data_IF_906741144474
#
_entry.id   IF_906741144474
#
_cell.length_a   1.000
_cell.length_b   1.000
_cell.length_c   1.000
_cell.angle_alpha   90.00
_cell.angle_beta   90.00
_cell.angle_gamma   90.00
#
_symmetry.space_group_name_H-M   'P 1'
#
loop_
_entity.id
_entity.type
_entity.pdbx_description
1 polymer ?
#
# COMPACT_ATOMS: atom_id res chain seq x y z
N UNK A 1 23.91 -22.32 23.40
CA UNK A 1 22.75 -21.34 23.96
C UNK A 1 21.45 -21.96 22.63
N UNK A 2 20.32 -21.80 23.21
CA UNK A 2 19.79 -22.52 22.06
C UNK A 2 18.68 -21.02 21.58
N UNK A 3 18.42 -20.67 20.07
CA UNK A 3 17.95 -19.62 19.92
C UNK A 3 16.43 -20.17 19.88
N UNK A 4 15.46 -20.01 20.63
CA UNK A 4 14.09 -20.38 20.76
C UNK A 4 13.55 -19.78 19.43
N UNK A 5 12.61 -20.05 18.48
CA UNK A 5 11.93 -19.78 17.80
C UNK A 5 11.22 -18.80 17.46
N UNK A 6 10.66 -17.58 17.06
CA UNK A 6 9.66 -16.89 17.19
C UNK A 6 8.33 -16.94 15.87
N UNK A 7 7.54 -17.39 16.55
CA UNK A 7 6.02 -18.21 15.62
C UNK A 7 5.78 -17.18 14.69
N UNK A 8 6.52 -15.82 14.40
CA UNK A 8 5.44 -15.03 13.25
C UNK A 8 5.99 -14.55 12.08
N UNK A 9 5.76 -15.52 11.06
CA UNK A 9 6.38 -15.28 9.76
C UNK A 9 5.43 -13.96 8.90
N UNK A 10 6.10 -13.22 9.09
CA UNK A 10 5.45 -11.85 8.62
C UNK A 10 5.84 -12.05 7.13
N UNK A 11 4.90 -11.71 6.25
CA UNK A 11 4.73 -11.25 5.15
C UNK A 11 4.26 -10.04 4.23
N UNK A 12 5.33 -9.66 3.70
CA UNK A 12 5.36 -7.64 3.08
C UNK A 12 5.02 -7.77 1.41
N UNK A 13 3.99 -7.03 1.63
CA UNK A 13 3.21 -6.67 -0.16
C UNK A 13 3.70 -5.35 -0.28
N UNK A 14 4.21 -4.97 -1.64
CA UNK A 14 4.25 -3.50 -1.65
C UNK A 14 3.51 -3.15 -2.70
N UNK A 15 2.45 -2.19 -2.10
CA UNK A 15 0.86 -2.20 -2.72
C UNK A 15 0.80 -0.52 -3.70
N UNK A 16 0.92 -0.17 -4.63
CA UNK A 16 1.19 1.56 -5.66
C UNK A 16 -0.11 2.08 -6.05
N UNK A 17 -0.89 1.89 -5.72
CA UNK A 17 -2.23 2.34 -6.68
C UNK A 17 -1.68 3.47 -7.37
N UNK A 18 -1.24 4.74 -7.08
CA UNK A 18 -1.00 5.37 -8.03
C UNK A 18 -0.12 4.87 -9.34
N UNK A 19 0.78 3.75 -8.98
CA UNK A 19 1.76 3.29 -10.23
C UNK A 19 0.65 2.66 -11.11
N UNK A 20 -0.28 1.98 -10.84
CA UNK A 20 -1.32 0.98 -10.97
C UNK A 20 -1.95 2.26 -12.30
N UNK A 21 -2.28 3.25 -11.20
CA UNK A 21 -3.14 4.13 -12.00
C UNK A 21 -2.44 4.85 -13.54
N UNK A 22 -1.37 4.74 -13.25
CA UNK A 22 -0.02 5.43 -14.60
C UNK A 22 -0.06 4.45 -15.27
N UNK A 23 0.14 3.35 -14.89
CA UNK A 23 -0.04 2.06 -16.10
C UNK A 23 -1.49 1.74 -16.74
N UNK A 24 -2.38 1.95 -16.32
CA UNK A 24 -3.47 1.73 -16.60
C UNK A 24 -5.09 3.27 -16.84
N UNK A 25 -4.69 4.11 -16.92
CA UNK A 25 -5.29 5.28 -16.93
C UNK A 25 -6.97 5.50 -17.84
N UNK A 26 -7.14 4.22 -18.89
CA UNK A 26 -8.13 4.21 -19.14
C UNK A 26 -9.22 3.39 -18.38
N UNK A 27 -8.79 2.20 -17.38
CA UNK A 27 -9.35 1.48 -17.06
C UNK A 27 -9.25 2.24 -15.29
N UNK A 28 -8.22 2.73 -15.10
CA UNK A 28 -8.62 2.97 -13.62
C UNK A 28 -8.43 4.58 -13.53
N UNK A 29 -10.04 4.51 -12.73
CA UNK A 29 -9.90 6.27 -12.31
C UNK A 29 -8.77 6.99 -11.00
N UNK A 30 -8.55 8.37 -11.74
CA UNK A 30 -7.43 8.91 -10.66
C UNK A 30 -8.15 9.38 -8.85
N UNK A 31 -9.61 9.52 -9.11
CA UNK A 31 -9.90 9.55 -7.73
C UNK A 31 -10.34 8.18 -7.27
N UNK A 32 -9.93 6.99 -7.53
CA UNK A 32 -9.91 5.45 -7.08
C UNK A 32 -8.77 5.35 -6.61
N UNK A 33 -7.60 5.68 -7.28
CA UNK A 33 -6.42 5.21 -7.14
C UNK A 33 -5.83 6.51 -5.75
N UNK A 34 -6.87 7.32 -5.68
CA UNK A 34 -6.24 8.94 -4.99
C UNK A 34 -7.12 8.80 -3.41
N UNK A 35 -7.58 7.80 -3.31
CA UNK A 35 -8.83 7.39 -2.21
C UNK A 35 -9.65 8.81 -2.35
N UNK A 36 -10.31 10.01 -3.38
CA UNK A 36 -11.16 10.45 -3.25
C UNK A 36 -12.50 10.09 -3.99
N UNK A 37 -12.57 8.78 -4.80
CA UNK A 37 -13.91 8.37 -5.29
C UNK A 37 -15.24 8.03 -3.92
N UNK A 38 -16.38 8.74 -4.38
CA UNK A 38 -17.10 8.66 -3.03
C UNK A 38 -17.86 7.40 -4.01
N UNK A 39 -18.52 6.50 -2.88
CA UNK A 39 -19.07 5.48 -2.84
C UNK A 39 -18.12 3.82 -3.45
N UNK A 40 -18.83 2.73 -3.21
CA UNK A 40 -18.19 2.02 -4.00
C UNK A 40 -18.22 1.87 -5.07
N UNK A 41 -17.33 1.00 -6.23
CA UNK A 41 -17.39 0.73 -7.40
C UNK A 41 -18.17 -0.81 -7.46
N UNK A 42 -18.41 -1.09 -8.83
CA UNK A 42 -19.70 -1.94 -9.11
C UNK A 42 -18.94 -3.64 -8.82
N UNK A 43 -17.81 -3.91 -7.99
CA UNK A 43 -16.96 -4.67 -7.26
C UNK A 43 -16.65 -4.58 -5.93
N UNK A 44 -17.67 -3.25 -4.99
CA UNK A 44 -17.72 -3.39 -3.94
C UNK A 44 -16.73 -2.52 -3.34
N UNK A 45 -15.90 -2.04 -3.91
CA UNK A 45 -14.57 -1.35 -3.76
C UNK A 45 -14.42 0.17 -3.77
N UNK A 46 -14.14 0.95 -2.87
CA UNK A 46 -14.55 2.65 -2.99
C UNK A 46 -12.96 2.98 -3.14
N UNK A 47 -11.68 1.98 -3.12
CA UNK A 47 -10.51 2.54 -3.16
C UNK A 47 -9.89 1.17 -3.77
N UNK A 48 -8.77 1.49 -5.11
CA UNK A 48 -7.69 0.99 -5.45
C UNK A 48 -6.73 0.33 -4.48
N UNK A 49 -6.45 1.00 -3.45
CA UNK A 49 -5.46 0.29 -2.56
C UNK A 49 -6.11 -1.08 -1.65
N UNK A 50 -7.94 -1.11 -0.98
CA UNK A 50 -8.43 -2.26 -0.35
C UNK A 50 -8.55 -3.22 -1.98
N UNK A 51 -8.91 -3.03 -2.82
CA UNK A 51 -8.39 -4.07 -4.25
C UNK A 51 -7.52 -4.93 -3.69
N UNK A 52 -6.22 -3.49 -4.23
CA UNK A 52 -4.84 -4.39 -4.40
C UNK A 52 -4.30 -5.64 -3.53
N UNK A 53 -5.13 -5.26 -2.01
CA UNK A 53 -4.98 -6.06 -0.66
C UNK A 53 -5.92 -6.82 -1.01
N UNK A 54 -7.26 -7.20 -0.93
CA UNK A 54 -7.92 -8.28 -1.37
C UNK A 54 -7.55 -9.10 -2.77
N UNK A 55 -6.63 -8.62 -3.09
CA UNK A 55 -6.36 -9.26 -4.69
C UNK A 55 -5.09 -10.18 -4.24
N UNK A 56 -3.99 -9.42 -2.93
CA UNK A 56 -2.87 -10.30 -2.20
C UNK A 56 -3.59 -11.27 -1.35
N UNK A 57 -4.18 -10.83 -0.83
CA UNK A 57 -4.94 -12.18 0.06
C UNK A 57 -5.80 -13.17 -0.36
N UNK A 58 -5.92 -12.84 -1.71
CA UNK A 58 -6.63 -14.25 -2.56
C UNK A 58 -6.09 -14.65 -3.00
N UNK A 59 -4.79 -14.33 -3.32
CA UNK A 59 -3.67 -14.99 -4.15
C UNK A 59 -3.01 -15.90 -3.24
N UNK A 60 -2.67 -15.23 -1.96
CA UNK A 60 -1.86 -16.09 -0.53
C UNK A 60 -2.45 -16.99 -0.17
N UNK A 61 -4.47 -17.33 -0.02
CA UNK A 61 -5.37 -17.91 0.61
C UNK A 61 -5.10 -19.19 -0.45
N UNK A 62 -5.21 -18.92 -2.03
CA UNK A 62 -4.97 -19.63 -2.99
C UNK A 62 -3.68 -20.83 -2.75
N UNK A 63 -2.82 -20.30 -2.24
CA UNK A 63 -1.08 -21.04 -2.40
C UNK A 63 -0.78 -21.51 -0.71
N UNK A 64 -1.96 -21.76 0.40
CA UNK A 64 -2.12 -21.92 1.56
C UNK A 64 -1.22 -21.22 2.76
N UNK A 65 -0.89 -19.71 2.23
CA UNK A 65 -0.34 -18.82 2.82
C UNK A 65 -1.15 -17.89 3.81
N UNK A 66 -2.09 -18.66 4.50
CA UNK A 66 -3.12 -18.00 5.47
C UNK A 66 -2.96 -16.68 6.58
N UNK A 67 -1.42 -16.54 6.80
CA UNK A 67 -0.87 -15.22 7.50
C UNK A 67 -0.53 -14.43 7.21
N UNK A 68 -1.09 -13.04 6.81
CA UNK A 68 -0.79 -12.18 6.31
C UNK A 68 -1.60 -10.85 7.09
N UNK A 69 -0.93 -9.57 7.35
CA UNK A 69 -1.43 -8.18 8.02
C UNK A 69 -0.49 -7.03 7.58
N UNK A 70 -1.43 -6.08 6.76
CA UNK A 70 -0.97 -4.97 6.12
C UNK A 70 -1.89 -3.86 6.17
N UNK A 71 -1.70 -2.08 6.51
CA UNK A 71 -2.39 -1.36 6.76
C UNK A 71 -4.16 -1.29 6.20
N UNK A 72 -4.96 -0.74 6.44
CA UNK A 72 -6.52 -0.46 6.50
C UNK A 72 -6.92 0.00 7.64
N UNK A 73 -7.74 1.30 7.68
CA UNK A 73 -8.13 1.95 9.40
C UNK A 73 -9.60 1.22 9.44
N UNK A 74 -10.33 0.76 8.47
CA UNK A 74 -11.16 -0.52 9.14
C UNK A 74 -11.49 -2.02 8.63
N UNK A 75 -10.53 -2.00 7.57
CA UNK A 75 -9.73 -3.29 7.48
C UNK A 75 -10.54 -2.77 5.92
N UNK A 76 -10.46 -4.30 4.78
CA UNK A 76 -10.64 -4.18 3.64
C UNK A 76 -12.09 -5.24 3.59
N UNK A 77 -12.75 -5.34 2.28
CA UNK A 77 -13.81 -5.79 2.21
C UNK A 77 -13.84 -6.92 2.40
N UNK A 78 -12.87 -8.10 2.32
CA UNK A 78 -12.27 -9.38 2.84
C UNK A 78 -11.84 -9.58 4.30
N UNK A 79 -11.18 -8.56 4.76
CA UNK A 79 -10.62 -8.52 5.74
C UNK A 79 -11.47 -7.49 6.78
N UNK A 80 -12.79 -7.39 7.43
CA UNK A 80 -13.37 -6.10 7.76
C UNK A 80 -12.74 -6.26 9.61
N UNK A 81 -12.54 -4.63 9.84
CA UNK A 81 -12.18 -4.87 11.29
C UNK A 81 -11.04 -5.17 11.60
N UNK A 82 -10.19 -5.76 10.66
CA UNK A 82 -8.71 -6.10 10.84
C UNK A 82 -7.97 -4.91 11.06
N UNK A 83 -7.46 -4.01 12.06
CA UNK A 83 -6.37 -3.63 12.50
C UNK A 83 -4.39 -4.35 11.87
N UNK A 84 -3.92 -3.90 10.63
CA UNK A 84 -2.98 -4.04 9.70
C UNK A 84 -1.91 -3.61 9.86
N UNK A 85 -0.73 -3.38 8.82
CA UNK A 85 0.43 -3.16 8.90
C UNK A 85 1.04 -2.09 8.36
N UNK A 86 1.06 -0.93 7.65
CA UNK A 86 1.06 0.11 6.27
C UNK A 86 2.80 0.95 6.78
N UNK A 87 3.84 0.80 5.76
CA UNK A 87 4.69 1.17 5.78
C UNK A 87 4.31 2.35 4.84
N UNK A 88 5.05 3.76 4.94
CA UNK A 88 4.83 4.53 3.62
C UNK A 88 6.44 5.00 3.36
N UNK A 89 6.52 4.38 1.58
CA UNK A 89 7.72 4.43 1.08
C UNK A 89 7.68 6.12 0.17
N UNK A 90 8.75 7.24 0.50
CA UNK A 90 10.03 6.72 1.13
C UNK A 90 10.12 7.84 1.84
N UNK A 91 10.77 7.54 3.26
CA UNK A 91 10.93 8.70 4.06
C UNK A 91 11.63 9.93 3.40
N UNK A 92 12.61 10.40 2.18
CA UNK A 92 13.44 10.79 1.39
C UNK A 92 13.53 10.73 -0.23
N UNK A 93 13.61 11.44 -0.93
CA UNK A 93 13.47 11.70 -2.32
C UNK A 93 15.13 10.73 -2.31
N UNK A 94 14.99 10.17 -3.36
CA UNK A 94 16.32 8.96 -3.91
C UNK A 94 16.80 9.34 -5.05
N UNK A 95 17.59 10.80 -5.24
CA UNK A 95 18.18 11.21 -6.51
C UNK A 95 19.06 10.35 -7.40
N UNK A 96 19.63 9.43 -6.75
CA UNK A 96 19.97 8.34 -7.42
C UNK A 96 19.65 6.74 -7.90
N UNK A 97 18.29 6.92 -7.59
CA UNK A 97 17.32 5.77 -8.63
C UNK A 97 17.31 6.20 -9.83
N UNK A 98 17.97 4.71 -10.26
CA UNK A 98 17.35 4.69 -11.24
C UNK A 98 15.70 4.60 -12.07
N UNK A 99 15.57 4.19 -13.38
CA UNK A 99 14.26 4.26 -13.99
C UNK A 99 13.61 5.44 -14.56
N UNK A 100 12.50 5.55 -14.26
CA UNK A 100 11.47 6.90 -14.47
C UNK A 100 11.87 7.75 -13.67
N UNK A 101 11.61 8.98 -13.89
CA UNK A 101 12.03 9.97 -13.49
C UNK A 101 10.97 9.95 -11.82
N UNK A 102 10.14 9.30 -11.84
CA UNK A 102 9.18 9.18 -10.69
C UNK A 102 9.41 8.42 -9.47
N UNK A 103 10.62 7.75 -9.94
CA UNK A 103 11.25 7.02 -8.96
C UNK A 103 12.35 7.76 -8.21
N UNK A 104 12.38 8.96 -8.35
CA UNK A 104 13.72 9.73 -7.44
C UNK A 104 12.68 11.24 -6.28
N UNK A 105 11.19 10.58 -6.59
CA UNK A 105 10.63 11.74 -6.27
C UNK A 105 9.36 11.51 -4.79
N UNK A 106 9.49 10.06 -4.28
CA UNK A 106 8.73 9.29 -3.32
C UNK A 106 8.90 9.80 -2.03
N UNK A 107 9.99 11.18 -1.49
CA UNK A 107 10.26 11.25 -0.25
C UNK A 107 9.22 12.16 0.42
N UNK A 108 8.65 11.87 1.64
CA UNK A 108 8.41 12.93 2.60
C UNK A 108 8.82 14.10 2.68
N UNK A 109 9.51 14.10 2.41
CA UNK A 109 11.35 14.96 3.24
C UNK A 109 11.90 14.74 1.89
N UNK A 110 12.79 16.49 1.71
CA UNK A 110 13.66 16.67 1.02
C UNK A 110 14.71 16.23 1.77
N UNK A 111 16.48 15.80 0.89
CA UNK A 111 17.05 15.46 1.73
C UNK A 111 17.89 16.67 2.46
N UNK A 112 17.25 17.90 2.89
CA UNK A 112 18.19 19.11 3.74
C UNK A 112 17.42 18.13 4.91
N UNK A 113 15.92 17.27 4.93
CA UNK A 113 15.16 17.11 6.06
C UNK A 113 13.96 17.99 6.18
N UNK A 114 13.79 19.17 5.22
CA UNK A 114 12.67 19.89 5.25
C UNK A 114 11.68 19.03 4.74
N UNK A 115 9.86 19.03 4.95
CA UNK A 115 9.37 18.47 4.83
C UNK A 115 8.42 18.77 3.49
N UNK A 116 8.27 17.64 2.96
CA UNK A 116 7.58 18.39 1.31
C UNK A 116 5.95 18.79 1.16
N UNK A 117 4.82 18.13 2.44
CA UNK A 117 3.94 18.02 3.26
C UNK A 117 3.70 17.96 3.97
N UNK A 118 2.99 18.23 5.22
CA UNK A 118 2.21 18.89 6.00
C UNK A 118 1.50 17.15 6.33
N UNK A 119 1.68 16.56 7.17
CA UNK A 119 1.36 15.13 7.43
C UNK A 119 1.56 15.29 8.92
N UNK A 120 0.32 14.66 9.04
CA UNK A 120 -0.06 14.28 10.96
C UNK A 120 -0.02 12.86 10.89
N UNK A 121 1.15 12.29 11.58
CA UNK A 121 0.86 10.86 12.63
C UNK A 121 0.85 10.36 13.45
N UNK A 122 0.02 11.12 13.78
CA UNK A 122 -0.80 11.15 15.46
C UNK A 122 -2.52 10.58 15.01
#
# INVERSE_FOLDING_TARGET
MLASSYPYKYKYANVYPYIAYVGDKQNIHLDYAVFNQQGNNGAGYQNLFDAQLDLVYAALEKVGGSNLQIVSGNGTVKKPGVAIETYLFAMFDENQKNGAPTEQHFGLFNPDKSPKYQINFN
#
